data_IF_940813148617
#
_entry.id   IF_940813148617
#
_cell.length_a   1.000
_cell.length_b   1.000
_cell.length_c   1.000
_cell.angle_alpha   90.00
_cell.angle_beta   90.00
_cell.angle_gamma   90.00
#
_symmetry.space_group_name_H-M   'P 1'
#
loop_
_entity.id
_entity.type
_entity.pdbx_description
1 polymer ?
#
# COMPACT_ATOMS: atom_id res chain seq x y z
N UNK A 1 25.47 26.67 -0.18
CA UNK A 1 24.41 26.51 0.77
C UNK A 1 24.76 25.17 1.95
N UNK A 2 24.34 25.15 3.18
CA UNK A 2 24.42 24.40 3.90
C UNK A 2 22.91 23.24 3.74
N UNK A 3 23.43 21.74 3.13
CA UNK A 3 22.26 20.66 2.96
C UNK A 3 21.70 20.18 4.01
N UNK A 4 20.26 20.28 3.80
CA UNK A 4 19.44 20.14 4.92
C UNK A 4 19.52 18.44 5.72
N UNK A 5 19.43 18.26 6.87
CA UNK A 5 19.27 17.24 7.64
C UNK A 5 17.30 16.87 7.00
N UNK A 6 17.56 15.50 6.47
CA UNK A 6 16.02 14.96 6.31
C UNK A 6 15.57 13.98 7.25
N UNK A 7 14.45 14.36 8.37
CA UNK A 7 13.73 13.31 8.87
C UNK A 7 12.79 13.05 8.11
N UNK A 8 12.27 11.54 8.26
CA UNK A 8 11.06 10.80 8.15
C UNK A 8 10.47 10.46 8.85
N UNK A 9 9.24 10.77 8.89
CA UNK A 9 8.52 9.87 9.86
C UNK A 9 7.75 8.82 9.65
N UNK A 10 8.00 8.03 10.66
CA UNK A 10 7.69 6.05 10.04
C UNK A 10 6.61 5.66 11.68
N UNK A 11 5.97 6.28 11.88
CA UNK A 11 5.22 6.13 13.59
C UNK A 11 4.04 5.44 12.86
N UNK A 12 3.30 5.55 12.18
CA UNK A 12 2.08 4.17 11.51
C UNK A 12 2.59 3.35 11.12
N UNK A 13 3.51 3.08 10.46
CA UNK A 13 4.36 1.54 9.77
C UNK A 13 5.21 1.51 10.49
N UNK A 14 5.87 1.66 11.58
CA UNK A 14 6.19 0.96 13.07
C UNK A 14 5.32 0.31 13.68
N UNK A 15 4.77 0.99 13.86
CA UNK A 15 3.18 0.77 15.02
C UNK A 15 2.59 -0.08 14.61
N UNK A 16 2.10 -0.10 12.89
CA UNK A 16 0.98 -0.97 12.27
C UNK A 16 1.67 -2.67 12.23
N UNK A 17 2.74 -2.88 12.13
CA UNK A 17 3.10 -4.31 11.77
C UNK A 17 2.77 -4.70 10.32
N UNK A 18 1.80 -4.17 10.00
CA UNK A 18 1.79 -4.51 8.66
C UNK A 18 2.28 -4.16 7.22
N UNK A 19 2.73 -5.07 6.22
CA UNK A 19 3.24 -4.37 5.01
C UNK A 19 2.45 -4.70 3.92
N UNK A 20 1.92 -3.38 3.80
CA UNK A 20 0.70 -3.29 2.63
C UNK A 20 0.26 -1.69 2.45
N UNK A 21 0.34 -1.37 0.55
CA UNK A 21 -0.10 0.01 0.29
C UNK A 21 1.24 0.97 0.97
N UNK A 22 0.31 1.61 1.55
CA UNK A 22 1.47 3.04 2.59
C UNK A 22 2.69 2.20 3.23
N UNK A 23 2.26 1.94 4.31
CA UNK A 23 3.64 0.53 5.10
C UNK A 23 4.51 0.52 3.79
N UNK A 24 4.14 -0.31 2.87
CA UNK A 24 5.52 -0.78 2.45
C UNK A 24 6.43 0.39 1.37
N UNK A 25 5.11 1.79 0.97
CA UNK A 25 5.96 2.58 0.73
C UNK A 25 6.59 3.24 1.71
N UNK A 26 6.86 3.57 2.53
CA UNK A 26 7.09 4.22 3.87
C UNK A 26 8.74 3.48 3.89
N UNK A 27 8.89 1.80 4.47
CA UNK A 27 9.90 1.14 4.49
C UNK A 27 10.78 1.06 3.06
N UNK A 28 10.04 1.07 1.69
CA UNK A 28 10.86 1.14 0.76
C UNK A 28 11.65 2.15 0.43
N UNK A 29 11.05 3.60 1.14
CA UNK A 29 11.76 5.03 0.90
C UNK A 29 12.72 4.72 2.23
N UNK A 30 12.77 4.42 3.48
CA UNK A 30 13.59 4.47 4.66
C UNK A 30 15.12 3.85 4.25
N UNK A 31 14.66 2.56 3.34
CA UNK A 31 15.41 1.92 2.78
C UNK A 31 16.25 2.39 1.56
N UNK A 32 15.57 3.26 0.82
CA UNK A 32 16.14 3.62 -0.41
C UNK A 32 17.20 5.08 -0.15
N UNK A 33 16.51 5.64 0.42
CA UNK A 33 16.68 7.31 1.01
C UNK A 33 18.31 7.63 1.61
N UNK A 34 19.19 6.59 2.32
CA UNK A 34 20.03 6.95 2.91
C UNK A 34 21.06 6.69 1.54
N UNK A 35 21.33 5.92 0.76
CA UNK A 35 21.93 5.73 -0.73
C UNK A 35 22.13 6.95 -1.74
N UNK A 36 20.69 7.10 -1.66
CA UNK A 36 20.03 8.44 -2.40
C UNK A 36 20.80 10.01 -1.56
N UNK A 37 20.74 9.93 -0.41
CA UNK A 37 21.14 11.04 0.33
C UNK A 37 22.78 11.44 0.33
N UNK A 38 23.48 10.26 0.73
CA UNK A 38 24.88 9.82 0.22
C UNK A 38 25.54 10.19 -0.93
N UNK A 39 24.71 10.15 -2.00
CA UNK A 39 25.28 9.96 -3.47
C UNK A 39 24.84 11.81 -3.89
N UNK A 40 23.78 12.45 -2.71
CA UNK A 40 23.93 13.83 -3.32
C UNK A 40 24.87 14.64 -1.68
N UNK A 41 25.09 14.15 -1.32
CA UNK A 41 26.44 14.44 -0.48
C UNK A 41 25.45 15.25 0.96
N UNK A 42 23.95 14.66 0.96
CA UNK A 42 23.55 15.11 2.01
C UNK A 42 23.38 14.54 3.79
N UNK A 43 23.48 15.23 4.44
CA UNK A 43 23.53 14.36 5.88
C UNK A 43 22.31 13.00 5.89
N UNK A 44 23.41 12.34 6.72
CA UNK A 44 22.21 10.68 6.80
C UNK A 44 20.54 11.12 7.12
N UNK A 45 19.95 10.07 6.67
CA UNK A 45 18.76 10.06 7.30
C UNK A 45 18.28 9.67 8.33
N UNK A 46 17.41 10.64 9.04
CA UNK A 46 16.80 10.35 10.45
C UNK A 46 15.68 9.76 10.36
N UNK A 47 15.17 8.42 10.86
CA UNK A 47 13.72 8.26 10.87
C UNK A 47 13.69 8.58 11.97
N UNK A 48 12.35 9.14 12.49
CA UNK A 48 11.54 9.39 13.67
C UNK A 48 10.08 8.70 14.32
N UNK A 49 9.64 8.83 15.06
CA UNK A 49 8.38 8.53 15.44
C UNK A 49 7.90 9.39 16.45
N UNK A 50 7.04 9.52 16.27
CA UNK A 50 5.75 10.84 17.12
C UNK A 50 5.30 9.97 17.87
N UNK A 51 5.57 10.46 19.78
CA UNK A 51 5.16 9.88 20.80
C UNK A 51 5.39 11.36 21.75
N UNK A 52 4.13 11.47 22.23
CA UNK A 52 4.33 12.52 23.61
C UNK A 52 4.21 14.01 23.33
N UNK A 53 3.38 14.19 21.93
CA UNK A 53 4.20 15.69 21.18
C UNK A 53 5.15 16.23 20.75
N UNK A 54 6.22 14.83 20.39
CA UNK A 54 7.58 15.02 19.85
C UNK A 54 7.95 13.96 19.39
N UNK A 55 8.68 14.21 18.13
CA UNK A 55 9.47 13.45 17.16
C UNK A 55 10.80 13.04 17.68
N UNK A 56 10.73 11.73 18.11
CA UNK A 56 11.81 10.95 18.60
C UNK A 56 12.81 10.07 17.47
N UNK A 57 14.12 9.99 17.61
CA UNK A 57 14.94 9.28 16.74
C UNK A 57 14.63 7.98 16.98
N UNK A 58 14.68 7.12 15.48
CA UNK A 58 14.44 5.80 15.96
C UNK A 58 15.97 4.83 15.23
N UNK A 59 16.57 4.26 15.85
CA UNK A 59 17.62 3.46 14.89
C UNK A 59 17.33 2.33 14.04
N UNK A 60 17.24 2.95 13.09
CA UNK A 60 17.39 2.00 11.93
C UNK A 60 17.30 0.45 11.92
N UNK A 61 18.03 -0.11 12.74
CA UNK A 61 17.82 -1.04 13.08
C UNK A 61 16.29 -2.33 14.18
N UNK A 62 15.71 -1.07 14.47
CA UNK A 62 14.65 -1.10 15.22
C UNK A 62 13.31 -2.09 14.27
N UNK A 63 13.42 -1.85 12.86
CA UNK A 63 12.73 -2.35 12.07
C UNK A 63 13.12 -3.87 11.84
N UNK A 64 14.38 -4.55 11.29
CA UNK A 64 14.87 -5.67 11.46
C UNK A 64 13.84 -6.53 12.74
N UNK A 65 14.25 -5.58 14.03
CA UNK A 65 13.92 -6.16 15.17
C UNK A 65 12.12 -6.14 15.55
N UNK A 66 11.09 -5.60 14.38
CA UNK A 66 9.58 -5.49 14.43
C UNK A 66 8.93 -6.51 13.25
N UNK A 67 10.03 -6.96 12.46
CA UNK A 67 9.67 -7.53 11.19
C UNK A 67 10.29 -9.06 11.94
N UNK A 68 10.95 -9.11 12.29
CA UNK A 68 11.65 -10.76 13.57
C UNK A 68 10.09 -11.05 13.96
N UNK A 69 9.35 -9.98 14.98
CA UNK A 69 8.32 -9.61 15.60
C UNK A 69 6.85 -9.99 14.85
N UNK A 70 6.41 -9.82 13.82
CA UNK A 70 5.57 -9.66 13.05
C UNK A 70 6.03 -11.45 11.92
N UNK A 71 6.87 -11.69 12.01
CA UNK A 71 7.01 -13.17 11.62
C UNK A 71 6.85 -14.19 12.67
N UNK A 72 7.19 -14.07 14.06
CA UNK A 72 6.82 -14.97 14.78
C UNK A 72 5.11 -15.18 14.75
N UNK A 73 4.75 -13.17 15.11
CA UNK A 73 3.11 -13.40 15.09
C UNK A 73 2.65 -14.81 13.78
N UNK A 74 3.17 -14.48 13.05
CA UNK A 74 2.43 -15.67 11.80
C UNK A 74 2.96 -16.95 12.21
N UNK A 75 3.62 -17.12 12.45
CA UNK A 75 4.37 -18.44 13.14
C UNK A 75 3.73 -19.42 14.19
N UNK A 76 3.51 -18.07 15.22
CA UNK A 76 2.84 -18.74 16.59
C UNK A 76 1.76 -19.52 16.75
N UNK A 77 0.84 -19.28 15.34
CA UNK A 77 -0.46 -20.23 15.22
C UNK A 77 0.02 -21.49 15.51
N UNK A 78 0.88 -22.14 14.65
CA UNK A 78 1.46 -23.52 14.63
C UNK A 78 2.17 -23.79 15.68
N UNK A 79 2.79 -23.26 17.08
CA UNK A 79 3.18 -23.57 18.33
C UNK A 79 2.30 -23.61 19.36
N UNK A 80 0.84 -23.14 19.31
CA UNK A 80 -0.06 -22.96 19.83
C UNK A 80 -1.26 -24.54 20.42
N UNK A 81 -1.05 -25.10 21.32
CA UNK A 81 -1.68 -26.28 22.26
C UNK A 81 -2.63 -26.40 21.57
N UNK A 82 -3.95 -27.00 21.02
CA UNK A 82 -4.87 -27.45 20.52
C UNK A 82 -5.86 -27.10 21.70
N UNK A 83 -5.44 -27.29 22.86
CA UNK A 83 -6.34 -26.93 23.95
C UNK A 83 -6.52 -25.46 24.41
N UNK A 84 -5.72 -24.77 23.94
CA UNK A 84 -5.09 -23.28 24.49
C UNK A 84 -6.12 -22.52 23.20
N UNK A 85 -6.57 -22.99 21.64
CA UNK A 85 -6.98 -22.82 20.94
C UNK A 85 -8.46 -22.85 20.97
N UNK A 86 -9.00 -23.99 22.05
CA UNK A 86 -10.64 -23.92 21.95
C UNK A 86 -11.16 -23.14 23.07
N UNK A 87 -9.95 -22.62 24.17
CA UNK A 87 -10.35 -21.80 25.71
C UNK A 87 -11.30 -20.39 24.80
N UNK A 88 -10.89 -19.61 24.10
CA UNK A 88 -11.69 -18.57 22.98
C UNK A 88 -13.09 -19.28 23.01
N UNK A 89 -13.07 -20.40 22.22
CA UNK A 89 -14.94 -20.97 21.78
C UNK A 89 -15.97 -21.17 22.62
N UNK A 90 -14.88 -21.77 24.11
CA UNK A 90 -15.51 -22.06 25.25
C UNK A 90 -16.17 -20.48 26.40
N UNK A 91 -15.11 -19.94 26.15
CA UNK A 91 -15.49 -18.14 27.13
C UNK A 91 -16.89 -17.86 26.01
N UNK A 92 -16.80 -18.08 24.57
CA UNK A 92 -17.47 -17.28 23.79
C UNK A 92 -18.65 -17.73 23.72
N UNK A 93 -18.68 -19.69 24.16
CA UNK A 93 -20.34 -20.15 24.51
C UNK A 93 -20.51 -19.42 25.59
N UNK A 94 -19.64 -19.37 26.69
CA UNK A 94 -20.42 -19.19 28.24
C UNK A 94 -20.83 -17.69 28.47
N UNK A 95 -20.39 -16.84 27.25
CA UNK A 95 -20.80 -15.38 27.29
C UNK A 95 -21.90 -14.48 27.50
N UNK A 96 -23.26 -14.09 28.08
CA UNK A 96 -23.97 -13.69 27.84
C UNK A 96 -23.84 -12.37 27.21
N UNK A 97 -23.10 -11.86 26.57
CA UNK A 97 -22.70 -10.72 26.09
C UNK A 97 -22.84 -11.06 24.99
N UNK A 98 -23.48 -10.07 23.43
CA UNK A 98 -23.48 -10.57 21.67
C UNK A 98 -22.65 -9.37 21.82
N UNK A 99 -21.75 -8.66 22.24
CA UNK A 99 -20.68 -7.59 21.99
C UNK A 99 -19.14 -8.85 22.23
N UNK A 100 -19.32 -9.32 23.09
CA UNK A 100 -17.77 -9.99 23.81
C UNK A 100 -17.87 -11.34 22.35
N UNK A 101 -18.96 -11.85 22.37
CA UNK A 101 -19.20 -13.05 21.37
C UNK A 101 -18.63 -12.89 20.29
N UNK A 102 -18.94 -11.39 19.81
CA UNK A 102 -18.73 -10.67 18.36
C UNK A 102 -17.29 -10.64 18.22
N UNK A 103 -16.48 -10.47 19.41
CA UNK A 103 -15.14 -10.22 20.22
C UNK A 103 -14.46 -11.02 19.63
N UNK A 104 -14.88 -12.43 20.25
CA UNK A 104 -14.81 -13.72 20.28
C UNK A 104 -14.12 -14.96 19.59
N UNK A 105 -15.70 -14.42 18.31
CA UNK A 105 -15.76 -15.40 17.69
C UNK A 105 -14.47 -15.18 16.44
N UNK A 106 -14.24 -16.74 16.93
CA UNK A 106 -12.84 -17.23 16.22
C UNK A 106 -12.77 -16.85 14.34
N UNK A 107 -12.99 -16.01 13.77
CA UNK A 107 -12.61 -15.39 12.19
C UNK A 107 -11.09 -15.95 11.88
N UNK A 108 -10.94 -16.60 10.83
CA UNK A 108 -9.75 -17.15 9.93
C UNK A 108 -8.13 -16.48 10.23
N UNK A 109 -8.51 -15.36 11.06
CA UNK A 109 -7.57 -13.99 10.57
C UNK A 109 -7.51 -13.15 12.35
N UNK A 110 -8.11 -13.96 13.00
CA UNK A 110 -7.78 -13.36 14.84
C UNK A 110 -8.03 -14.65 15.84
N UNK A 111 -6.48 -15.05 16.10
CA UNK A 111 -5.97 -15.11 17.37
C UNK A 111 -6.55 -13.88 18.05
N UNK A 112 -7.65 -13.35 18.43
CA UNK A 112 -7.73 -12.02 19.19
C UNK A 112 -7.24 -11.66 20.82
N UNK A 113 -7.00 -13.07 21.40
CA UNK A 113 -6.97 -13.32 22.98
C UNK A 113 -5.23 -13.51 22.84
N UNK A 114 -4.30 -13.88 21.79
CA UNK A 114 -2.98 -14.15 21.49
C UNK A 114 -1.96 -12.56 21.27
N UNK A 115 -2.79 -12.47 20.24
CA UNK A 115 -2.17 -10.80 19.90
C UNK A 115 -2.12 -9.95 20.70
N UNK A 116 -2.96 -9.83 21.99
CA UNK A 116 -2.85 -8.82 23.25
C UNK A 116 -2.11 -8.41 23.62
N UNK A 117 -1.26 -9.86 24.50
CA UNK A 117 0.34 -9.65 24.50
C UNK A 117 1.18 -9.22 23.85
N UNK A 118 1.31 -9.85 22.50
CA UNK A 118 2.53 -9.01 21.37
C UNK A 118 2.21 -7.62 21.05
N UNK A 119 0.68 -7.12 21.14
CA UNK A 119 0.61 -5.93 20.91
C UNK A 119 1.46 -4.71 21.88
N UNK A 120 0.84 -5.20 23.32
CA UNK A 120 1.75 -5.24 24.59
C UNK A 120 3.08 -5.06 24.38
N UNK A 121 3.92 -6.37 24.02
CA UNK A 121 5.41 -5.77 23.98
C UNK A 121 5.78 -5.31 23.25
N UNK A 122 5.15 -5.10 21.66
CA UNK A 122 5.38 -4.39 20.64
C UNK A 122 5.21 -3.19 21.32
N UNK A 123 4.43 -2.55 21.58
CA UNK A 123 4.22 -1.10 22.28
C UNK A 123 5.07 -0.71 23.02
N UNK A 124 5.22 -1.80 24.51
CA UNK A 124 6.07 -1.67 25.36
C UNK A 124 7.41 -1.45 24.55
N UNK A 125 7.87 -2.08 24.08
CA UNK A 125 9.18 -2.08 22.84
C UNK A 125 9.46 -0.86 22.46
N UNK A 126 8.48 -0.87 21.61
CA UNK A 126 8.19 1.01 20.69
C UNK A 126 8.13 2.15 21.77
N UNK A 127 7.63 2.26 22.90
CA UNK A 127 7.99 2.88 24.12
C UNK A 127 9.16 3.30 24.52
N UNK A 128 9.61 1.75 25.05
CA UNK A 128 10.71 2.01 25.65
C UNK A 128 12.12 2.64 24.70
N UNK A 129 12.00 2.06 23.43
CA UNK A 129 13.02 2.47 22.19
C UNK A 129 12.63 3.93 22.06
N UNK A 130 11.46 4.10 22.16
CA UNK A 130 11.31 5.82 21.64
C UNK A 130 11.64 6.79 22.77
N UNK A 131 11.00 6.15 24.38
CA UNK A 131 11.82 6.91 25.29
C UNK A 131 13.97 6.94 25.81
N UNK A 132 13.95 6.02 24.82
CA UNK A 132 15.70 6.40 25.08
C UNK A 132 15.95 6.91 23.24
N UNK A 133 15.51 7.21 23.11
CA UNK A 133 15.64 7.88 21.80
C UNK A 133 15.87 9.43 21.87
N UNK A 134 16.55 10.24 21.06
CA UNK A 134 17.12 11.01 21.06
C UNK A 134 15.77 12.53 20.62
N UNK A 135 15.02 13.30 21.08
CA UNK A 135 14.22 14.22 20.50
C UNK A 135 14.48 14.59 19.49
N UNK A 136 14.36 15.10 18.12
CA UNK A 136 14.39 15.85 17.25
C UNK A 136 14.03 17.62 17.24
N UNK A 137 14.82 18.07 17.35
CA UNK A 137 14.76 19.69 17.78
C UNK A 137 14.14 20.29 16.00
N UNK A 138 13.28 20.58 16.54
CA UNK A 138 12.76 21.84 15.15
C UNK A 138 14.28 22.95 14.48
N UNK A 139 14.38 22.99 13.21
CA UNK A 139 15.62 24.06 12.83
C UNK A 139 15.73 23.84 11.33
N UNK A 140 15.73 25.24 10.75
CA UNK A 140 16.02 25.47 9.54
C UNK A 140 16.53 24.88 8.31
N UNK A 141 17.32 24.42 9.01
CA UNK A 141 18.19 23.50 8.03
C UNK A 141 17.59 21.84 8.40
N UNK A 142 16.41 21.73 8.64
CA UNK A 142 15.82 20.49 8.58
C UNK A 142 14.78 20.31 7.95
N UNK A 143 14.59 18.85 6.73
CA UNK A 143 13.52 19.03 6.11
C UNK A 143 12.63 17.50 6.90
N UNK A 144 11.59 17.99 7.10
CA UNK A 144 10.43 16.79 8.03
C UNK A 144 9.66 16.58 6.95
N UNK A 145 9.38 14.85 6.64
CA UNK A 145 9.13 14.46 5.66
C UNK A 145 8.17 13.38 6.17
N UNK A 146 6.53 13.60 5.91
CA UNK A 146 5.01 12.61 6.33
C UNK A 146 4.45 11.94 5.24
N UNK A 147 4.96 10.63 5.19
CA UNK A 147 5.06 9.80 4.26
C UNK A 147 3.40 8.87 4.62
N UNK A 148 3.53 8.96 5.80
CA UNK A 148 2.89 7.74 6.76
C UNK A 148 1.14 8.28 6.69
N UNK A 149 0.15 7.31 7.33
CA UNK A 149 -1.08 7.10 7.66
C UNK A 149 -1.65 8.29 8.76
N UNK A 150 -1.54 9.41 8.78
CA UNK A 150 -2.05 10.44 9.62
C UNK A 150 -3.65 11.22 9.75
N UNK A 151 -4.44 10.24 8.73
CA UNK A 151 -5.99 10.41 8.65
C UNK A 151 -6.60 9.99 10.11
N UNK A 152 -5.80 8.78 10.82
CA UNK A 152 -6.25 8.70 12.46
C UNK A 152 -5.49 9.12 13.35
N UNK A 153 -4.49 9.90 13.46
CA UNK A 153 -3.82 10.54 14.42
C UNK A 153 -3.68 12.32 14.26
N UNK A 154 -4.77 12.36 14.88
CA UNK A 154 -5.06 13.93 14.95
C UNK A 154 -4.00 15.00 15.89
N UNK A 155 -3.18 14.09 17.17
CA UNK A 155 -2.31 14.93 17.99
C UNK A 155 -0.86 15.43 17.18
N UNK A 156 -0.09 14.53 15.64
CA UNK A 156 0.59 14.73 15.20
C UNK A 156 0.73 16.57 14.73
N UNK A 157 -0.58 17.14 14.51
CA UNK A 157 -0.40 18.05 13.74
C UNK A 157 -0.03 19.31 14.78
N UNK A 158 -0.24 19.13 15.80
CA UNK A 158 0.16 20.31 16.71
C UNK A 158 2.03 20.57 16.83
N UNK A 159 2.24 19.08 17.08
CA UNK A 159 3.89 19.41 17.05
C UNK A 159 4.83 19.13 15.45
N UNK A 160 3.88 18.93 14.44
CA UNK A 160 4.07 19.82 12.83
C UNK A 160 4.25 21.16 13.11
N UNK A 161 3.04 21.68 13.33
CA UNK A 161 2.96 23.07 13.40
C UNK A 161 4.02 23.81 14.28
N UNK A 162 4.23 23.45 15.68
CA UNK A 162 5.39 23.97 15.98
C UNK A 162 6.81 24.06 15.23
N UNK A 163 7.30 22.60 14.84
CA UNK A 163 8.09 22.17 14.33
C UNK A 163 8.40 23.52 12.96
N UNK A 164 7.30 23.76 12.41
CA UNK A 164 6.84 24.48 11.12
C UNK A 164 7.23 26.22 11.43
N UNK A 165 6.63 26.34 12.70
CA UNK A 165 6.89 27.80 13.29
C UNK A 165 8.22 28.07 13.01
N UNK A 166 9.22 27.15 14.06
CA UNK A 166 10.63 26.92 14.68
C UNK A 166 11.32 27.23 12.66
N UNK A 167 11.16 26.46 11.56
CA UNK A 167 11.58 27.10 10.64
C UNK A 167 11.82 25.48 10.25
N UNK A 168 11.61 24.21 10.59
CA UNK A 168 11.23 22.73 10.08
C UNK A 168 10.77 23.14 8.25
N UNK A 169 11.47 22.95 7.55
CA UNK A 169 10.33 22.52 6.28
C UNK A 169 9.51 21.56 6.24
N UNK A 170 8.16 21.20 6.14
CA UNK A 170 6.81 19.96 5.98
C UNK A 170 7.23 19.88 4.80
N UNK A 171 7.45 18.63 4.24
CA UNK A 171 6.85 17.78 3.19
C UNK A 171 5.96 16.71 3.64
N UNK A 172 4.84 16.96 3.10
CA UNK A 172 3.66 15.62 3.39
C UNK A 172 3.24 15.20 2.19
N UNK A 173 2.90 13.34 2.39
CA UNK A 173 2.88 12.75 1.08
C UNK A 173 1.45 12.92 1.23
N UNK A 174 0.99 12.35 -0.09
CA UNK A 174 -0.37 12.47 -0.71
C UNK A 174 -0.61 10.96 -1.66
N UNK A 175 -1.70 10.16 -0.84
CA UNK A 175 -1.77 9.07 -1.92
C UNK A 175 -2.94 9.16 -2.28
N UNK A 176 -3.97 9.55 -1.67
CA UNK A 176 -5.62 9.72 -2.46
C UNK A 176 -6.19 10.57 -2.06
N UNK A 177 -7.38 10.84 -2.56
CA UNK A 177 -8.37 11.55 -2.00
C UNK A 177 -9.89 10.67 -2.35
N UNK A 178 -9.17 9.34 -2.41
CA UNK A 178 -11.03 8.76 -2.61
C UNK A 178 -11.82 8.80 -1.36
N UNK A 179 -11.52 9.28 -0.66
CA UNK A 179 -12.66 9.53 0.67
C UNK A 179 -13.56 10.77 0.50
N UNK A 180 -12.75 11.91 -0.22
CA UNK A 180 -13.98 13.04 -0.88
C UNK A 180 -14.19 12.60 -1.81
N UNK A 181 -13.61 12.36 -2.90
CA UNK A 181 -13.80 11.19 -4.47
C UNK A 181 -15.24 11.01 -3.93
N UNK A 182 -14.98 9.81 -3.55
CA UNK A 182 -15.83 8.53 -3.77
C UNK A 182 -16.37 8.26 -2.49
N UNK A 183 -17.08 9.08 -1.57
CA UNK A 183 -17.11 8.77 -0.28
C UNK A 183 -18.31 7.56 -0.03
N UNK A 184 -18.85 6.80 -1.06
CA UNK A 184 -19.29 6.00 -1.18
C UNK A 184 -19.23 5.12 -0.79
N UNK A 185 -17.77 4.48 -1.51
CA UNK A 185 -17.01 3.22 -0.84
C UNK A 185 -16.51 3.41 0.40
N UNK A 186 -15.95 4.44 1.18
CA UNK A 186 -15.66 4.81 2.63
C UNK A 186 -16.38 4.88 4.24
N UNK A 187 -17.99 6.10 3.74
CA UNK A 187 -18.78 6.16 4.47
C UNK A 187 -18.23 7.15 4.84
N UNK A 188 -19.80 8.09 5.49
CA UNK A 188 -19.47 9.80 5.85
C UNK A 188 -18.25 9.99 7.10
N UNK A 189 -18.27 8.89 7.99
CA UNK A 189 -17.68 9.35 8.89
C UNK A 189 -16.06 9.23 8.84
N UNK A 190 -15.60 8.52 8.07
CA UNK A 190 -14.45 8.23 7.16
C UNK A 190 -14.00 9.84 6.33
N UNK A 191 -14.51 10.04 5.28
CA UNK A 191 -14.94 11.18 4.40
C UNK A 191 -14.52 12.36 5.42
N UNK A 192 -15.66 12.54 6.78
CA UNK A 192 -15.39 13.76 7.46
C UNK A 192 -13.91 13.75 8.23
N UNK A 193 -13.85 12.75 8.47
CA UNK A 193 -12.39 12.51 9.16
C UNK A 193 -11.04 12.68 8.46
N UNK A 194 -11.33 12.11 6.91
CA UNK A 194 -9.98 12.43 5.78
C UNK A 194 -9.64 13.92 5.71
N UNK A 195 -11.18 14.68 5.16
CA UNK A 195 -11.13 16.12 5.05
C UNK A 195 -10.81 16.41 6.13
N UNK A 196 -10.78 16.70 7.42
CA UNK A 196 -10.17 17.57 8.48
C UNK A 196 -8.77 17.08 8.38
N UNK A 197 -7.85 16.03 7.93
CA UNK A 197 -6.95 15.76 7.83
C UNK A 197 -6.03 16.29 6.87
N UNK A 198 -6.92 16.64 5.45
CA UNK A 198 -6.23 16.86 4.21
C UNK A 198 -6.08 18.61 4.63
N UNK A 199 -7.07 19.26 5.43
CA UNK A 199 -7.19 20.83 5.71
C UNK A 199 -5.91 21.03 6.49
N UNK A 200 -5.61 19.24 7.41
CA UNK A 200 -3.94 19.92 7.90
C UNK A 200 -2.85 19.53 6.77
N UNK A 201 -2.98 18.99 6.20
CA UNK A 201 -1.85 18.78 4.96
C UNK A 201 -1.98 20.35 4.20
N UNK A 202 -2.78 20.51 3.68
CA UNK A 202 -2.55 22.20 3.01
C UNK A 202 -2.30 23.22 3.84
N UNK A 203 -2.36 23.05 5.05
CA UNK A 203 -1.96 24.40 6.12
C UNK A 203 -0.70 24.49 6.46
N UNK A 204 -0.16 23.19 6.93
CA UNK A 204 0.95 22.89 7.80
C UNK A 204 2.23 22.44 6.74
N UNK A 205 1.72 21.95 5.31
CA UNK A 205 2.71 21.48 4.27
C UNK A 205 3.69 22.77 4.21
N UNK A 206 5.03 23.02 3.33
CA UNK A 206 5.81 23.69 2.82
C UNK A 206 5.50 23.17 1.35
N UNK A 207 5.52 21.54 0.91
CA UNK A 207 4.99 21.37 0.03
C UNK A 207 4.45 19.89 0.43
N UNK A 208 3.86 19.55 -1.11
CA UNK A 208 2.92 17.89 -0.85
C UNK A 208 3.26 17.69 -2.52
N UNK A 209 3.62 16.11 -2.07
CA UNK A 209 4.23 15.43 -2.78
C UNK A 209 2.98 14.21 -3.14
N UNK A 210 2.44 14.27 -4.14
CA UNK A 210 1.58 12.88 -5.03
C UNK A 210 2.47 11.71 -5.04
N UNK A 211 1.41 10.91 -5.05
CA UNK A 211 2.16 9.57 -5.61
C UNK A 211 2.02 9.45 -6.97
N UNK A 212 1.20 10.21 -7.56
CA UNK A 212 0.75 10.42 -8.85
C UNK A 212 0.92 11.61 -9.52
N UNK A 213 0.43 12.40 -10.94
CA UNK A 213 0.09 13.45 -11.58
C UNK A 213 -1.28 13.61 -11.18
N UNK A 214 -2.17 12.02 -11.34
CA UNK A 214 -3.69 12.09 -11.04
C UNK A 214 -3.44 12.87 -9.88
N UNK A 215 -3.32 11.90 -8.51
CA UNK A 215 -3.17 12.80 -7.38
C UNK A 215 -2.49 13.95 -7.17
N UNK A 216 -2.08 14.54 -7.58
CA UNK A 216 -1.21 15.98 -7.48
C UNK A 216 -2.04 16.85 -8.24
N UNK A 217 -3.10 16.68 -9.24
CA UNK A 217 -4.18 16.96 -10.20
C UNK A 217 -5.18 17.83 -9.04
N UNK A 218 -5.45 16.37 -8.66
CA UNK A 218 -6.76 15.98 -7.32
C UNK A 218 -6.46 17.23 -6.27
N UNK A 219 -5.40 17.41 -6.17
CA UNK A 219 -4.72 17.74 -4.55
C UNK A 219 -5.11 19.51 -5.28
N UNK A 220 -4.42 19.71 -5.87
CA UNK A 220 -4.54 21.11 -6.72
C UNK A 220 -5.56 21.50 -6.79
N UNK A 221 -6.40 20.82 -7.16
CA UNK A 221 -8.15 21.15 -7.33
C UNK A 221 -9.27 21.16 -5.95
N UNK A 222 -8.41 20.71 -4.61
CA UNK A 222 -9.05 20.57 -3.68
C UNK A 222 -8.30 22.08 -3.27
N UNK A 223 -7.18 22.45 -3.12
CA UNK A 223 -6.71 23.99 -2.61
C UNK A 223 -7.48 24.97 -3.59
N UNK A 224 -7.67 24.64 -5.16
CA UNK A 224 -8.40 25.71 -5.67
C UNK A 224 -9.79 25.89 -5.13
N UNK A 225 -10.72 24.74 -4.41
CA UNK A 225 -12.06 25.00 -4.21
C UNK A 225 -11.95 25.85 -2.79
N UNK A 226 -11.19 26.14 -2.30
CA UNK A 226 -11.15 26.50 -0.84
C UNK A 226 -11.13 28.28 -0.89
N UNK A 227 -11.88 28.48 -0.15
CA UNK A 227 -12.38 30.55 0.02
C UNK A 227 -10.86 30.90 0.19
N UNK A 228 -9.58 30.67 1.38
CA UNK A 228 -9.04 31.20 1.73
C UNK A 228 -7.50 30.20 1.14
N UNK A 229 -7.28 30.91 0.51
CA UNK A 229 -6.08 29.82 -0.34
C UNK A 229 -4.82 30.52 0.02
N UNK A 230 -4.54 31.28 0.60
CA UNK A 230 -3.49 32.57 1.14
C UNK A 230 -2.54 31.86 1.74
N UNK A 231 -3.47 31.21 2.99
CA UNK A 231 -2.30 30.49 3.81
C UNK A 231 -2.38 29.02 3.70
N UNK A 232 -2.58 28.35 2.46
CA UNK A 232 -2.74 26.67 2.22
C UNK A 232 -0.89 26.92 1.31
N UNK A 233 -0.49 25.51 1.70
CA UNK A 233 0.64 24.95 0.63
C UNK A 233 0.53 24.90 -1.16
N UNK A 234 0.99 26.29 -1.88
CA UNK A 234 0.71 26.05 -3.21
C UNK A 234 1.92 25.12 -4.06
N UNK A 235 2.81 24.74 -3.17
CA UNK A 235 3.68 23.61 -4.11
C UNK A 235 3.62 22.46 -3.90
N UNK A 236 2.72 21.94 -5.02
CA UNK A 236 2.05 20.28 -4.98
C UNK A 236 3.07 19.86 -6.49
N UNK A 237 3.65 18.66 -6.32
CA UNK A 237 4.76 18.24 -6.95
C UNK A 237 4.36 16.57 -6.82
N UNK A 238 5.02 16.23 -7.86
CA UNK A 238 4.16 14.55 -8.24
C UNK A 238 5.78 13.40 -8.65
N UNK A 239 5.67 12.31 -7.65
CA UNK A 239 6.76 11.53 -7.76
C UNK A 239 5.75 10.34 -7.75
N UNK A 240 6.55 9.21 -8.62
CA UNK A 240 6.15 7.86 -9.46
C UNK A 240 6.86 7.16 -7.76
N UNK A 241 6.12 5.73 -7.89
CA UNK A 241 6.07 4.41 -7.00
C UNK A 241 6.99 3.61 -7.51
N UNK A 242 7.46 2.65 -6.73
CA UNK A 242 8.05 1.94 -7.41
C UNK A 242 8.04 0.50 -7.51
N UNK A 243 8.39 -0.42 -8.24
CA UNK A 243 7.88 -1.00 -8.63
C UNK A 243 8.09 -2.42 -7.89
N UNK A 244 9.40 -2.96 -7.64
CA UNK A 244 10.12 -3.85 -7.20
C UNK A 244 9.00 -4.54 -5.89
N UNK A 245 9.17 -5.90 -5.84
CA UNK A 245 8.12 -6.76 -4.65
C UNK A 245 9.83 -6.95 -3.75
N UNK A 246 9.94 -5.88 -2.96
CA UNK A 246 11.11 -6.38 -2.06
C UNK A 246 11.02 -8.29 -1.08
N UNK A 247 11.66 -9.13 -1.60
CA UNK A 247 11.74 -10.22 -0.92
C UNK A 247 12.88 -9.75 0.32
N UNK A 248 12.93 -9.40 1.47
CA UNK A 248 14.06 -9.45 2.13
C UNK A 248 15.06 -10.19 2.38
N UNK A 249 16.58 -10.13 2.25
CA UNK A 249 17.11 -11.77 2.10
C UNK A 249 17.19 -12.40 3.44
N UNK A 250 16.95 -11.45 4.38
CA UNK A 250 16.79 -12.20 5.76
C UNK A 250 15.23 -13.31 6.11
N UNK A 251 14.41 -12.99 4.60
CA UNK A 251 12.62 -14.00 4.54
C UNK A 251 13.29 -14.68 3.59
N UNK A 252 13.91 -14.87 2.66
CA UNK A 252 14.50 -16.33 2.11
C UNK A 252 15.09 -17.26 2.63
N UNK A 253 15.90 -17.24 3.81
CA UNK A 253 16.23 -18.03 5.29
C UNK A 253 15.01 -18.95 5.49
N UNK A 254 14.22 -19.66 5.41
CA UNK A 254 13.00 -20.46 6.11
C UNK A 254 11.47 -20.44 5.75
N UNK A 255 11.08 -19.42 5.08
CA UNK A 255 9.68 -19.71 4.29
C UNK A 255 10.24 -20.28 3.11
N UNK A 256 9.20 -21.47 3.14
CA UNK A 256 9.16 -22.49 1.75
C UNK A 256 7.66 -21.69 0.97
N UNK A 257 7.86 -21.31 0.29
CA UNK A 257 6.26 -21.64 -0.49
C UNK A 257 5.63 -22.57 -0.78
N UNK A 258 4.45 -22.30 -0.15
CA UNK A 258 3.05 -23.40 0.22
C UNK A 258 2.87 -24.12 -0.60
N UNK A 259 3.03 -25.92 -0.78
CA UNK A 259 2.72 -26.55 -1.76
C UNK A 259 1.78 -26.28 -2.63
N UNK A 260 0.19 -25.57 -2.19
CA UNK A 260 -1.07 -25.28 -2.88
C UNK A 260 -0.42 -23.87 -3.74
N UNK A 261 0.16 -23.52 -3.01
CA UNK A 261 0.48 -21.85 -4.62
C UNK A 261 1.40 -22.79 -5.36
N UNK A 262 2.24 -23.58 -4.37
CA UNK A 262 3.52 -23.54 -6.31
C UNK A 262 2.70 -24.50 -6.70
N UNK A 263 1.64 -25.22 -6.48
CA UNK A 263 0.73 -26.23 -7.44
C UNK A 263 0.01 -25.44 -8.46
N UNK A 264 -0.43 -24.85 -8.05
CA UNK A 264 -1.44 -23.57 -8.36
C UNK A 264 -0.88 -22.99 -9.70
N UNK A 265 0.09 -22.73 -9.44
CA UNK A 265 1.35 -21.32 -9.84
C UNK A 265 1.95 -22.39 -10.54
N UNK A 266 1.88 -23.10 -11.42
CA UNK A 266 2.94 -24.29 -12.10
C UNK A 266 3.17 -23.49 -13.22
N UNK A 267 4.54 -23.39 -13.86
CA UNK A 267 5.07 -22.87 -14.87
C UNK A 267 4.56 -23.62 -16.02
N UNK A 268 4.15 -24.82 -15.78
CA UNK A 268 3.64 -26.35 -16.61
C UNK A 268 2.46 -26.68 -16.75
N UNK A 269 1.89 -25.34 -15.95
CA UNK A 269 0.46 -25.66 -16.19
C UNK A 269 -0.38 -24.90 -17.61
N UNK A 270 -1.31 -25.35 -18.27
CA UNK A 270 -1.09 -24.90 -19.57
C UNK A 270 -2.30 -23.55 -19.32
N UNK A 271 -2.67 -23.62 -18.19
CA UNK A 271 -3.45 -22.89 -17.57
C UNK A 271 -3.37 -22.05 -15.93
N UNK A 272 -2.58 -21.59 -16.19
CA UNK A 272 -1.98 -20.64 -14.75
C UNK A 272 -3.30 -19.72 -14.45
N UNK A 273 -3.59 -19.32 -13.30
CA UNK A 273 -4.79 -18.60 -12.37
C UNK A 273 -4.15 -16.93 -13.40
N UNK A 274 -5.03 -16.33 -13.46
CA UNK A 274 -5.29 -15.02 -13.52
C UNK A 274 -5.13 -14.53 -12.28
N UNK A 275 -4.22 -13.43 -12.23
CA UNK A 275 -4.32 -12.98 -10.59
C UNK A 275 -4.91 -11.22 -10.40
N UNK A 276 -5.66 -11.31 -9.33
CA UNK A 276 -6.08 -10.38 -9.02
C UNK A 276 -6.01 -9.97 -7.45
N UNK A 277 -5.03 -8.81 -7.54
CA UNK A 277 -4.06 -8.74 -6.06
C UNK A 277 -4.69 -7.47 -5.17
N UNK A 278 -5.58 -7.51 -4.29
CA UNK A 278 -6.38 -6.54 -4.28
C UNK A 278 -7.43 -6.18 -2.81
N UNK A 279 -7.20 -5.80 -2.00
CA UNK A 279 -8.38 -6.03 -0.50
C UNK A 279 -9.35 -5.92 -1.34
N UNK A 280 -10.30 -6.99 -0.46
CA UNK A 280 -11.73 -7.02 -0.75
C UNK A 280 -12.59 -5.94 -0.01
N UNK A 281 -12.70 -4.77 -1.48
CA UNK A 281 -12.93 -3.81 -1.21
C UNK A 281 -14.19 -3.34 -2.40
N UNK A 282 -15.29 -2.79 -2.11
CA UNK A 282 -16.27 -2.57 -3.86
C UNK A 282 -15.73 -1.69 -4.82
N UNK A 283 -14.97 -0.87 -4.00
CA UNK A 283 -13.97 -0.34 -4.86
C UNK A 283 -12.69 -0.95 -5.78
N UNK A 284 -13.08 -1.90 -5.40
CA UNK A 284 -11.83 -2.64 -6.02
C UNK A 284 -12.10 -3.64 -6.85
N UNK A 285 -13.38 -3.78 -7.05
CA UNK A 285 -14.39 -4.56 -8.64
C UNK A 285 -14.22 -5.50 -8.70
N UNK A 286 -14.08 -6.59 -7.60
CA UNK A 286 -13.64 -8.40 -7.83
C UNK A 286 -15.00 -8.28 -8.19
N UNK A 287 -16.25 -7.99 -8.36
CA UNK A 287 -17.43 -8.32 -9.10
C UNK A 287 -17.46 -8.26 -10.45
N UNK A 288 -17.09 -7.01 -11.37
CA UNK A 288 -16.61 -7.53 -12.83
C UNK A 288 -15.32 -8.75 -13.65
N UNK A 289 -14.58 -8.69 -12.30
CA UNK A 289 -13.53 -9.63 -12.52
C UNK A 289 -14.22 -10.97 -12.54
N UNK A 290 -15.14 -11.53 -11.71
CA UNK A 290 -15.76 -12.64 -11.38
C UNK A 290 -17.23 -13.23 -12.65
N UNK A 291 -17.64 -11.74 -12.74
CA UNK A 291 -18.65 -11.52 -14.09
C UNK A 291 -17.84 -11.76 -15.14
N UNK A 292 -16.80 -12.00 -15.65
CA UNK A 292 -16.00 -11.75 -16.80
C UNK A 292 -15.68 -13.24 -16.77
N UNK A 293 -14.97 -13.91 -15.44
CA UNK A 293 -15.12 -15.45 -15.26
C UNK A 293 -16.09 -16.30 -15.72
N UNK A 294 -16.98 -16.02 -15.17
CA UNK A 294 -18.49 -16.36 -15.25
C UNK A 294 -19.07 -16.87 -16.99
N UNK A 295 -18.54 -15.53 -18.27
CA UNK A 295 -18.41 -15.53 -19.11
C UNK A 295 -17.50 -16.65 -19.54
N UNK A 296 -16.38 -16.72 -19.58
CA UNK A 296 -15.57 -17.26 -19.71
C UNK A 296 -15.71 -18.76 -19.54
N UNK A 297 -15.76 -19.34 -18.33
CA UNK A 297 -16.60 -20.37 -18.15
C UNK A 297 -17.41 -21.26 -18.70
N UNK A 298 -18.37 -20.72 -19.89
CA UNK A 298 -19.32 -21.21 -20.55
C UNK A 298 -18.31 -21.34 -21.77
N UNK A 299 -17.43 -20.99 -22.28
CA UNK A 299 -16.75 -21.63 -23.71
C UNK A 299 -15.24 -22.36 -23.45
N UNK A 300 -14.68 -22.32 -21.90
CA UNK A 300 -13.01 -22.34 -21.63
C UNK A 300 -13.47 -22.88 -19.93
N UNK A 301 -13.54 -23.89 -19.63
CA UNK A 301 -13.99 -23.96 -17.76
C UNK A 301 -12.89 -24.43 -17.67
N UNK A 302 -11.59 -24.49 -18.30
CA UNK A 302 -10.07 -24.86 -17.61
C UNK A 302 -9.91 -23.42 -17.35
N UNK A 303 -10.25 -22.13 -17.93
CA UNK A 303 -9.76 -21.16 -16.80
C UNK A 303 -9.95 -21.14 -15.56
N UNK A 304 -8.69 -20.08 -14.89
CA UNK A 304 -8.57 -19.86 -13.85
C UNK A 304 -8.56 -18.55 -13.72
N UNK A 305 -9.06 -18.09 -12.05
CA UNK A 305 -8.79 -17.02 -11.74
C UNK A 305 -8.58 -16.94 -10.17
N UNK A 306 -7.46 -16.30 -9.68
CA UNK A 306 -7.16 -16.25 -8.11
C UNK A 306 -7.21 -14.40 -7.50
N UNK A 307 -8.18 -14.63 -6.53
CA UNK A 307 -8.23 -13.55 -5.75
C UNK A 307 -7.60 -13.33 -4.78
N UNK A 308 -6.34 -12.39 -4.50
CA UNK A 308 -5.02 -12.35 -3.60
C UNK A 308 -5.22 -11.02 -2.37
N UNK A 309 -5.77 -11.25 -1.63
CA UNK A 309 -5.55 -9.81 -0.71
C UNK A 309 -6.92 -10.19 0.92
N UNK A 310 -6.30 -9.09 1.59
CA UNK A 310 -7.05 -9.00 2.90
C UNK A 310 -8.79 -9.05 2.71
N UNK A 311 -9.48 -9.51 3.74
CA UNK A 311 -10.76 -8.98 3.77
C UNK A 311 -10.76 -7.80 4.41
N UNK A 312 -11.69 -6.60 3.41
CA UNK A 312 -11.86 -5.72 3.52
C UNK A 312 -12.83 -4.90 4.14
N UNK A 313 -13.76 -3.93 4.01
CA UNK A 313 -15.20 -3.26 4.49
C UNK A 313 -16.12 -3.59 3.31
N UNK A 314 -17.30 -4.02 3.70
CA UNK A 314 -18.95 -3.73 2.57
C UNK A 314 -18.32 -4.74 1.78
N UNK A 315 -17.92 -6.16 1.97
CA UNK A 315 -17.41 -6.94 0.91
C UNK A 315 -18.08 -8.53 1.48
N UNK A 316 -18.87 -8.42 2.56
CA UNK A 316 -19.85 -9.64 2.74
C UNK A 316 -20.90 -10.03 1.52
N UNK A 317 -21.29 -9.43 0.90
CA UNK A 317 -21.93 -10.00 -0.46
C UNK A 317 -21.38 -10.26 -1.15
N UNK A 318 -20.31 -10.07 -1.88
CA UNK A 318 -19.35 -10.25 -3.09
C UNK A 318 -18.40 -11.94 -2.15
N UNK A 319 -18.16 -11.83 -0.61
CA UNK A 319 -17.36 -13.20 -0.04
C UNK A 319 -18.32 -14.49 -0.36
N UNK A 320 -20.16 -13.66 0.30
CA UNK A 320 -21.35 -14.71 0.28
C UNK A 320 -21.61 -15.99 -1.75
N UNK A 321 -21.33 -14.67 -2.45
CA UNK A 321 -21.25 -14.76 -3.61
C UNK A 321 -20.30 -15.75 -3.81
N UNK A 322 -18.78 -15.92 -3.22
CA UNK A 322 -17.93 -16.88 -3.71
C UNK A 322 -17.67 -17.96 -2.71
N UNK A 323 -18.24 -17.73 -1.75
CA UNK A 323 -18.23 -19.19 -0.82
C UNK A 323 -19.32 -20.19 -1.30
N UNK A 324 -20.49 -19.19 -2.08
CA UNK A 324 -21.76 -20.13 -2.96
C UNK A 324 -21.19 -20.57 -4.37
N UNK A 325 -19.76 -19.84 -4.53
CA UNK A 325 -19.72 -19.73 -6.51
C UNK A 325 -19.47 -21.98 -6.46
N UNK A 326 -19.94 -22.50 -7.51
CA UNK A 326 -19.72 -23.63 -8.44
C UNK A 326 -18.09 -24.07 -8.21
N UNK A 327 -17.19 -23.06 -8.69
CA UNK A 327 -15.98 -23.03 -9.50
C UNK A 327 -14.92 -22.89 -8.31
N UNK A 328 -15.64 -22.74 -6.73
CA UNK A 328 -14.27 -22.74 -5.66
C UNK A 328 -13.98 -23.93 -5.37
N UNK A 329 -12.52 -23.69 -5.68
CA UNK A 329 -11.25 -24.29 -5.38
C UNK A 329 -11.27 -25.39 -6.73
N UNK A 330 -12.10 -25.29 -7.85
CA UNK A 330 -11.61 -25.52 -9.02
C UNK A 330 -11.09 -24.77 -10.19
N UNK A 331 -11.61 -23.45 -10.21
CA UNK A 331 -11.19 -22.37 -11.11
C UNK A 331 -11.04 -21.48 -10.79
N UNK A 332 -11.88 -21.30 -9.17
CA UNK A 332 -11.97 -19.85 -8.65
C UNK A 332 -11.34 -19.65 -7.46
N UNK A 333 -10.10 -19.50 -7.06
CA UNK A 333 -9.31 -19.39 -5.95
C UNK A 333 -9.15 -18.24 -5.16
N UNK A 334 -9.22 -18.42 -3.75
CA UNK A 334 -8.64 -16.77 -2.96
C UNK A 334 -7.96 -17.09 -1.66
N UNK A 335 -6.67 -16.34 -2.08
CA UNK A 335 -5.70 -16.19 -0.11
C UNK A 335 -5.57 -15.01 -0.07
N UNK A 336 -5.79 -15.17 1.43
CA UNK A 336 -5.92 -13.79 2.32
C UNK A 336 -4.55 -13.19 2.40
N UNK A 337 -3.69 -14.48 2.65
CA UNK A 337 -2.42 -14.47 3.60
C UNK A 337 -1.14 -15.03 2.58
N UNK A 338 -1.21 -14.70 1.69
CA UNK A 338 0.07 -15.00 0.52
C UNK A 338 1.43 -13.71 1.60
N UNK A 339 2.41 -14.85 1.24
CA UNK A 339 3.58 -13.87 1.96
C UNK A 339 4.23 -13.60 0.60
N UNK A 340 5.18 -12.46 1.19
CA UNK A 340 6.04 -11.75 0.13
C UNK A 340 6.62 -12.34 -1.12
N UNK A 341 6.76 -13.88 -0.31
CA UNK A 341 7.54 -14.50 -1.21
C UNK A 341 6.49 -15.23 -2.32
N UNK A 342 5.29 -15.78 -1.89
CA UNK A 342 4.33 -16.11 -2.46
C UNK A 342 3.74 -15.69 -3.86
N UNK A 343 3.75 -14.29 -3.35
CA UNK A 343 3.31 -13.34 -3.77
C UNK A 343 4.20 -12.54 -5.00
N UNK A 344 5.43 -12.66 -4.89
CA UNK A 344 6.25 -12.39 -6.27
C UNK A 344 6.00 -14.22 -7.28
N UNK A 345 6.35 -15.04 -6.61
CA UNK A 345 5.65 -16.31 -7.05
C UNK A 345 5.01 -16.62 -7.98
N UNK A 346 3.21 -15.85 -7.20
CA UNK A 346 2.07 -15.60 -8.61
C UNK A 346 2.12 -14.86 -9.42
N UNK A 347 3.00 -13.74 -9.26
CA UNK A 347 3.23 -13.06 -10.07
C UNK A 347 4.18 -13.37 -11.07
N UNK A 348 5.25 -13.97 -11.12
CA UNK A 348 5.81 -14.74 -11.54
C UNK A 348 4.90 -15.77 -12.74
N UNK A 349 4.26 -16.62 -12.23
CA UNK A 349 3.45 -17.66 -12.97
C UNK A 349 2.39 -18.15 -13.40
N UNK A 350 1.41 -16.29 -13.14
CA UNK A 350 0.14 -16.06 -13.43
C UNK A 350 -0.02 -16.05 -15.17
N UNK A 351 -1.17 -15.94 -15.63
CA UNK A 351 -1.64 -16.13 -17.00
C UNK A 351 -1.74 -14.77 -17.38
N UNK A 352 -2.32 -13.46 -16.53
CA UNK A 352 -1.85 -12.69 -16.48
C UNK A 352 -2.60 -11.91 -15.26
N UNK A 353 -2.64 -10.15 -15.12
CA UNK A 353 -2.95 -9.66 -13.69
C UNK A 353 -4.04 -8.82 -14.23
N UNK A 354 -5.14 -8.74 -13.38
CA UNK A 354 -6.31 -7.98 -13.23
C UNK A 354 -6.18 -6.59 -12.55
N UNK A 355 -6.88 -5.54 -13.11
CA UNK A 355 -7.04 -4.85 -11.88
C UNK A 355 -8.30 -3.94 -12.74
N UNK A 356 -9.60 -4.43 -12.02
CA UNK A 356 -10.90 -3.67 -12.01
C UNK A 356 -11.21 -2.50 -11.70
N UNK A 357 -10.53 -1.90 -10.72
CA UNK A 357 -10.50 -1.16 -9.64
C UNK A 357 -11.76 0.06 -10.23
N UNK A 358 -12.28 1.13 -9.42
CA UNK A 358 -13.23 1.65 -10.24
C UNK A 358 -12.51 3.10 -9.62
N UNK A 359 -11.57 2.99 -8.77
CA UNK A 359 -10.76 4.16 -7.82
C UNK A 359 -9.27 4.04 -7.36
N UNK A 360 -8.69 4.46 -7.81
CA UNK A 360 -7.34 4.30 -7.31
C UNK A 360 -6.23 5.63 -7.02
N UNK A 361 -5.60 5.39 -6.26
CA UNK A 361 -4.47 6.59 -5.77
C UNK A 361 -3.19 6.64 -6.59
N UNK A 362 -2.56 5.12 -7.30
CA UNK A 362 -2.01 4.49 -7.95
C UNK A 362 -2.04 3.23 -8.90
N UNK A 363 -2.35 2.21 -8.20
CA UNK A 363 -2.61 1.14 -8.57
C UNK A 363 -1.07 0.03 -8.82
N UNK A 364 -0.17 0.03 -7.37
CA UNK A 364 0.43 -0.60 -7.23
C UNK A 364 0.99 -2.02 -8.03
N UNK A 365 -0.41 -2.70 -8.35
CA UNK A 365 -0.50 -3.81 -9.17
C UNK A 365 -0.29 -3.69 -10.34
N UNK A 366 -0.63 -3.20 -10.98
CA UNK A 366 -0.27 -2.82 -12.49
C UNK A 366 1.76 -2.73 -12.58
N UNK A 367 2.14 -2.05 -11.56
CA UNK A 367 3.80 -1.71 -11.62
C UNK A 367 4.44 -3.39 -11.52
N UNK A 368 3.51 -3.93 -10.42
CA UNK A 368 4.37 -5.36 -9.96
C UNK A 368 4.17 -6.05 -10.78
N UNK A 369 2.71 -6.26 -12.05
CA UNK A 369 2.55 -7.25 -12.70
C UNK A 369 4.00 -6.60 -14.23
N UNK A 370 3.88 -5.50 -14.26
CA UNK A 370 4.77 -5.00 -15.21
C UNK A 370 6.13 -5.34 -15.49
N UNK A 371 6.84 -5.36 -13.72
CA UNK A 371 7.97 -5.91 -13.41
C UNK A 371 7.96 -7.02 -13.53
N UNK A 372 6.84 -8.01 -13.51
CA UNK A 372 7.49 -9.36 -13.34
C UNK A 372 6.89 -9.85 -15.60
N UNK A 373 7.05 -8.92 -16.02
CA UNK A 373 6.50 -8.68 -17.37
C UNK A 373 5.29 -9.80 -17.41
N UNK A 374 4.31 -9.68 -16.70
CA UNK A 374 2.70 -10.38 -17.25
C UNK A 374 2.18 -8.88 -18.01
N UNK A 375 0.68 -9.72 -18.65
CA UNK A 375 -0.30 -9.28 -19.26
C UNK A 375 -0.81 -9.03 -18.15
N UNK A 376 -1.36 -7.38 -18.24
CA UNK A 376 -2.18 -6.62 -17.37
C UNK A 376 -3.34 -6.71 -17.90
N UNK A 377 -4.30 -6.59 -17.07
CA UNK A 377 -5.96 -5.94 -18.02
C UNK A 377 -6.34 -4.94 -16.81
N UNK A 378 -6.74 -3.58 -17.09
CA UNK A 378 -6.62 -2.61 -16.29
C UNK A 378 -8.02 -1.73 -17.11
N UNK A 379 -8.93 -1.71 -15.35
CA UNK A 379 -10.34 -0.45 -15.98
C UNK A 379 -9.47 0.79 -16.70
N UNK A 380 -10.30 1.25 -17.92
CA UNK A 380 -9.98 2.15 -18.05
C UNK A 380 -10.39 3.71 -17.23
N UNK A 381 -9.37 4.48 -16.71
CA UNK A 381 -9.42 4.95 -15.33
C UNK A 381 -7.97 6.13 -16.20
N UNK A 382 -8.14 7.45 -15.66
CA UNK A 382 -6.90 8.11 -15.75
C UNK A 382 -5.86 7.70 -15.03
N UNK A 383 -5.74 7.06 -13.89
CA UNK A 383 -4.94 6.83 -13.11
C UNK A 383 -4.09 5.62 -13.34
N UNK A 384 -4.62 4.70 -13.63
CA UNK A 384 -4.38 3.11 -14.78
C UNK A 384 -3.73 3.46 -15.99
N UNK A 385 -4.33 4.75 -16.66
CA UNK A 385 -3.42 5.28 -17.75
C UNK A 385 -2.41 5.91 -17.66
N UNK A 386 -1.77 6.27 -16.40
CA UNK A 386 -0.89 6.97 -15.96
C UNK A 386 0.07 5.82 -15.83
N UNK A 387 -0.32 5.38 -14.89
CA UNK A 387 0.66 4.13 -14.50
C UNK A 387 1.11 3.35 -15.75
N UNK A 388 0.24 2.19 -16.06
CA UNK A 388 0.50 1.56 -16.90
C UNK A 388 0.50 1.44 -18.53
N UNK A 389 0.25 3.15 -19.16
CA UNK A 389 0.92 3.42 -20.10
C UNK A 389 0.17 2.97 -21.64
N UNK A 390 0.79 2.41 -22.21
CA UNK A 390 0.85 0.98 -23.58
C UNK A 390 0.89 -0.19 -22.87
N UNK A 391 1.31 -0.31 -22.06
CA UNK A 391 1.73 -2.01 -21.36
C UNK A 391 0.63 -2.66 -20.85
N UNK A 392 -0.70 -1.88 -20.92
CA UNK A 392 -1.95 -2.44 -20.26
C UNK A 392 -2.85 -2.61 -21.21
N UNK A 393 -3.65 -3.14 -21.28
CA UNK A 393 -4.72 -3.51 -22.02
C UNK A 393 -5.99 -3.17 -20.94
N UNK A 394 -6.85 -1.92 -21.29
CA UNK A 394 -7.95 -1.51 -21.19
C UNK A 394 -9.33 -1.53 -21.25
N UNK A 395 -10.10 -2.11 -20.21
CA UNK A 395 -11.42 -2.02 -20.54
C UNK A 395 -12.21 -1.37 -19.80
N UNK A 396 -13.56 -1.03 -20.06
CA UNK A 396 -14.62 -0.17 -19.76
C UNK A 396 -14.93 -0.55 -17.78
N UNK A 397 -15.61 0.06 -17.17
CA UNK A 397 -15.95 -0.04 -16.31
C UNK A 397 -17.62 -0.43 -16.43
N UNK A 398 -17.78 -1.54 -15.41
CA UNK A 398 -19.12 -2.34 -15.37
C UNK A 398 -19.59 -3.15 -17.00
N UNK A 399 -18.23 -3.34 -17.22
CA UNK A 399 -18.61 -4.19 -18.63
C UNK A 399 -17.39 -5.29 -18.64
N UNK A 400 -18.32 -6.55 -18.35
CA UNK A 400 -17.49 -7.49 -17.70
C UNK A 400 -16.93 -8.56 -19.46
N UNK A 401 -17.92 -8.42 -20.29
CA UNK A 401 -18.09 -8.48 -21.69
C UNK A 401 -16.59 -8.10 -22.69
N UNK A 402 -16.42 -7.35 -22.59
CA UNK A 402 -15.36 -6.80 -23.30
C UNK A 402 -13.92 -7.20 -21.82
N UNK A 403 -13.80 -7.59 -20.99
CA UNK A 403 -12.90 -7.51 -20.23
C UNK A 403 -12.82 -9.39 -20.78
N UNK A 404 -13.75 -9.91 -20.74
CA UNK A 404 -14.15 -11.58 -21.30
C UNK A 404 -13.22 -11.99 -23.01
N UNK A 405 -13.79 -10.83 -23.48
CA UNK A 405 -13.66 -10.92 -24.96
C UNK A 405 -12.22 -10.42 -25.07
N UNK A 406 -11.13 -9.67 -24.25
CA UNK A 406 -9.75 -9.28 -24.31
C UNK A 406 -8.75 -10.84 -23.90
N UNK A 407 -9.47 -11.38 -22.82
CA UNK A 407 -8.63 -12.72 -21.99
C UNK A 407 -9.02 -13.59 -22.69
N UNK A 408 -9.93 -13.76 -23.51
CA UNK A 408 -10.68 -14.82 -24.27
C UNK A 408 -9.45 -14.84 -25.76
N UNK A 409 -9.17 -13.42 -26.14
CA UNK A 409 -8.17 -12.88 -27.44
C UNK A 409 -6.48 -13.25 -27.17
N UNK A 410 -6.63 -12.60 -25.30
CA UNK A 410 -5.02 -13.06 -24.85
C UNK A 410 -4.56 -14.31 -25.40
N UNK A 411 -5.68 -15.49 -24.77
CA UNK A 411 -5.19 -17.12 -24.37
C UNK A 411 -5.26 -17.47 -25.74
N UNK A 412 -5.97 -16.59 -26.91
CA UNK A 412 -5.47 -17.35 -28.39
C UNK A 412 -4.42 -17.38 -28.63
N UNK A 413 -3.54 -15.95 -28.55
CA UNK A 413 -2.54 -15.71 -29.05
C UNK A 413 -1.22 -16.60 -28.58
N UNK A 414 -1.52 -16.79 -26.48
CA UNK A 414 -0.91 -17.25 -25.77
C UNK A 414 -0.38 -19.00 -25.89
N UNK A 415 -1.70 -19.69 -26.90
CA UNK A 415 -2.02 -20.89 -26.90
C UNK A 415 -1.42 -21.21 -28.50
N UNK A 416 -0.94 -20.27 -28.97
CA UNK A 416 -0.41 -20.75 -30.42
C UNK A 416 0.53 -20.14 -30.57
N UNK A 417 1.73 -20.31 -29.26
CA UNK A 417 2.95 -20.35 -30.06
C UNK A 417 3.39 -19.11 -29.57
N UNK A 418 2.37 -17.78 -30.44
CA UNK A 418 2.87 -16.28 -30.53
C UNK A 418 4.06 -15.66 -29.83
N UNK A 419 3.50 -16.09 -28.36
CA UNK A 419 4.47 -15.11 -27.63
C UNK A 419 5.70 -16.27 -26.89
N UNK A 420 6.02 -16.87 -28.11
CA UNK A 420 7.63 -17.57 -27.56
C UNK A 420 8.91 -16.89 -27.01
N UNK A 421 8.87 -15.50 -27.39
CA UNK A 421 9.64 -14.78 -26.96
C UNK A 421 9.15 -13.93 -25.85
N UNK A 422 8.54 -14.55 -25.37
CA UNK A 422 7.67 -13.72 -23.73
C UNK A 422 7.36 -12.76 -24.20
N UNK A 423 6.18 -11.91 -23.17
CA UNK A 423 5.26 -10.55 -23.21
C UNK A 423 6.28 -9.68 -23.63
N UNK A 424 7.55 -10.19 -23.17
CA UNK A 424 8.75 -8.82 -23.37
C UNK A 424 9.10 -8.31 -24.71
N UNK A 425 8.82 -8.60 -25.52
CA UNK A 425 8.71 -9.24 -27.07
C UNK A 425 7.99 -8.17 -27.80
N UNK A 426 6.28 -8.58 -26.97
CA UNK A 426 4.96 -7.80 -27.80
C UNK A 426 4.89 -6.33 -27.00
N UNK A 427 5.34 -6.11 -26.14
CA UNK A 427 5.14 -4.67 -25.35
C UNK A 427 6.57 -3.45 -25.87
N UNK A 428 6.44 -2.41 -25.89
CA UNK A 428 7.10 -1.26 -25.78
C UNK A 428 7.44 -1.18 -24.09
N UNK A 429 8.24 -1.71 -23.53
CA UNK A 429 8.52 -1.78 -22.13
C UNK A 429 9.16 -0.70 -21.66
N UNK A 430 8.94 0.14 -21.63
CA UNK A 430 9.73 1.04 -20.67
C UNK A 430 9.70 0.54 -19.20
N UNK A 431 10.91 0.50 -18.50
CA UNK A 431 10.82 -0.68 -17.43
C UNK A 431 10.15 0.71 -16.32
N UNK A 432 9.36 -0.12 -15.45
CA UNK A 432 8.69 0.48 -14.10
C UNK A 432 9.99 0.82 -13.54
N UNK A 433 9.18 1.96 -12.80
CA UNK A 433 10.51 3.01 -11.78
C UNK A 433 10.64 2.00 -10.69
N UNK A 434 12.11 2.25 -10.13
CA UNK A 434 12.42 1.28 -9.43
C UNK A 434 12.52 2.18 -7.98
N UNK A 435 12.13 1.60 -6.71
CA UNK A 435 12.38 2.27 -5.47
C UNK A 435 13.67 3.07 -5.37
N UNK A 436 14.10 3.22 -6.05
CA UNK A 436 15.89 3.96 -6.06
C UNK A 436 15.21 5.13 -6.85
N UNK A 437 14.90 4.89 -7.49
CA UNK A 437 14.56 5.91 -8.90
C UNK A 437 13.28 7.01 -8.25
N UNK A 438 12.14 6.28 -7.08
CA UNK A 438 11.30 6.84 -6.50
C UNK A 438 11.62 7.70 -5.70
N UNK A 439 12.58 6.81 -4.94
CA UNK A 439 13.69 7.36 -3.95
C UNK A 439 14.29 9.11 -3.94
N UNK A 440 14.66 8.67 -5.08
CA UNK A 440 15.21 10.08 -5.91
C UNK A 440 14.69 10.87 -6.13
N UNK A 441 13.81 10.97 -7.03
CA UNK A 441 11.94 11.83 -7.50
C UNK A 441 11.63 12.30 -6.27
N UNK A 442 11.65 12.14 -5.16
CA UNK A 442 11.16 12.32 -3.92
C UNK A 442 11.90 13.27 -3.27
N UNK A 443 13.47 12.67 -3.58
CA UNK A 443 14.26 13.83 -2.54
C UNK A 443 14.55 15.25 -3.49
N UNK A 444 14.62 15.07 -4.44
CA UNK A 444 15.13 16.02 -6.01
C UNK A 444 13.73 17.01 -5.32
N UNK A 445 12.85 16.59 -5.58
CA UNK A 445 11.43 16.96 -5.52
C UNK A 445 11.51 18.23 -3.80
N UNK A 446 12.00 17.14 -2.82
CA UNK A 446 11.88 18.08 -1.75
C UNK A 446 13.09 19.28 -1.44
N UNK A 447 14.29 18.71 -2.09
CA UNK A 447 15.23 19.82 -1.93
C UNK A 447 15.21 20.92 -2.72
N UNK A 448 14.65 20.94 -4.17
CA UNK A 448 13.91 21.84 -4.74
C UNK A 448 13.65 23.31 -4.38
N UNK A 449 12.63 22.47 -3.36
CA UNK A 449 11.46 23.60 -2.71
C UNK A 449 12.11 24.02 -1.65
N UNK A 450 13.15 23.28 -0.96
CA UNK A 450 13.39 23.73 0.20
C UNK A 450 14.50 24.84 -0.38
N UNK A 451 15.21 24.36 -1.68
CA UNK A 451 16.22 25.42 -2.56
C UNK A 451 15.38 26.89 -2.54
N UNK A 452 14.13 26.95 -3.51
CA UNK A 452 13.13 28.04 -3.23
C UNK A 452 12.65 28.72 -2.29
N UNK A 453 12.45 28.19 -1.08
CA UNK A 453 12.13 28.65 0.17
C UNK A 453 13.33 29.07 0.84
N UNK A 454 14.64 29.16 0.87
CA UNK A 454 15.75 29.64 1.19
C UNK A 454 16.51 30.77 0.30
N UNK A 455 15.71 30.82 -1.02
CA UNK A 455 16.30 31.79 -2.15
C UNK A 455 15.13 33.47 -2.02
N UNK A 456 13.56 32.72 -1.28
CA UNK A 456 12.82 34.12 -1.51
C UNK A 456 12.87 34.83 -0.04
N UNK A 457 13.28 35.97 -0.24
CA UNK A 457 13.65 36.76 0.67
C UNK A 457 12.34 36.85 1.80
N UNK A 458 12.88 36.69 3.00
CA UNK A 458 11.97 36.82 4.20
C UNK A 458 11.40 37.95 4.60
N UNK A 459 9.93 37.76 3.65
CA UNK A 459 9.63 38.97 4.18
C UNK A 459 9.16 39.15 5.46
N UNK A 460 9.41 39.09 6.40
CA UNK A 460 9.39 39.77 8.06
C UNK A 460 8.13 39.79 8.08
N UNK A 461 7.42 39.14 8.41
CA UNK A 461 6.14 39.68 9.00
C UNK A 461 6.38 40.41 10.74
N UNK A 462 6.03 42.32 9.87
CA UNK A 462 6.03 42.78 11.47
C UNK A 462 5.47 42.47 12.47
#
# INVERSE_FOLDING_TARGET
MRRPTITIDASHTLGSGKNTGIERVVRNLCRELPSVLQERGCPGLQIATHFQSRFLEVDPGLEQSLQFLSAWERNAGEFVPGWIQSIPKWIAASSHSAKLRKWMEPRPSHLGIYKLPHHVVRWGSLTRKALEGNAIEPSADRILILPDAYWTRRDIWKTVEAHRKAGTMIATVVYDLIPLTHPAYVGKKRSDKFQSYLDQVVRNSDTILAISKTVRDDVKQYIEAQTDRSAMCQDVRAFVLGAELSVPESETTGQSIRSVVKNLFNASSPYPPYLMVASFDPRKNHTQALDAFDLLWQSNPELQICFAGRSGSRCDDFMRRIEQHPKLNRGLWVFHDLTDMELHHVYEHCSGVLLPSIVEGFGLPIVESLWHGRKTFASDTPIHREVGGRCCEYFPLHDPMTLAKQIQAWELMRTAGSTKGGIKAAVDWSQPTTWRQSATQLLDAVLDSFSQRVSMPQVRAA
#
